data_IF_846436043845
#
_entry.id   IF_846436043845
#
_cell.length_a   1.000
_cell.length_b   1.000
_cell.length_c   1.000
_cell.angle_alpha   90.00
_cell.angle_beta   90.00
_cell.angle_gamma   90.00
#
_symmetry.space_group_name_H-M   'P 1'
#
loop_
_entity.id
_entity.type
_entity.pdbx_description
1 polymer ?
#
# COMPACT_ATOMS: atom_id res chain seq x y z
N UNK A 1 6.07 26.58 12.69
CA UNK A 1 5.54 25.82 11.38
C UNK A 1 6.18 24.48 11.00
N UNK A 2 7.29 24.13 11.70
CA UNK A 2 7.82 22.67 12.07
C UNK A 2 6.98 21.62 12.62
N UNK A 3 6.55 22.47 14.00
CA UNK A 3 5.23 21.52 14.92
C UNK A 3 4.21 21.39 14.40
N UNK A 4 3.93 22.00 13.63
CA UNK A 4 2.58 22.07 13.15
C UNK A 4 2.63 20.92 11.74
N UNK A 5 4.01 20.72 10.65
CA UNK A 5 3.73 19.74 9.85
C UNK A 5 4.47 18.42 10.27
N UNK A 6 4.99 18.25 11.50
CA UNK A 6 5.42 17.20 12.38
C UNK A 6 4.23 16.48 12.57
N UNK A 7 3.10 17.31 13.50
CA UNK A 7 1.69 16.83 13.93
C UNK A 7 0.60 16.55 12.89
N UNK A 8 0.96 17.35 11.62
CA UNK A 8 -0.03 16.70 10.56
C UNK A 8 0.70 15.26 9.87
N UNK A 9 2.33 15.22 9.94
CA UNK A 9 2.46 13.59 9.74
C UNK A 9 2.11 12.64 10.49
N UNK A 10 1.95 12.98 11.78
CA UNK A 10 1.77 11.93 13.22
C UNK A 10 0.23 11.34 12.84
N UNK A 11 -0.45 12.82 12.74
CA UNK A 11 -2.17 11.97 12.52
C UNK A 11 -2.48 11.39 10.90
N UNK A 12 -1.58 12.24 10.05
CA UNK A 12 -1.42 11.22 8.72
C UNK A 12 -1.40 9.50 9.17
N UNK A 13 0.09 9.82 9.73
CA UNK A 13 0.65 8.10 10.15
C UNK A 13 -0.07 7.45 10.55
N UNK A 14 -1.07 8.13 12.14
CA UNK A 14 -2.25 7.47 12.65
C UNK A 14 -2.67 6.94 11.90
N UNK A 15 -3.43 8.01 11.16
CA UNK A 15 -4.56 7.12 10.24
C UNK A 15 -4.36 6.24 9.28
N UNK A 16 -2.91 6.42 8.64
CA UNK A 16 -2.37 5.21 7.88
C UNK A 16 -2.51 3.59 8.05
N UNK A 17 -1.97 3.69 9.83
CA UNK A 17 -2.04 2.68 10.41
C UNK A 17 -3.10 1.92 10.98
N UNK A 18 -4.44 2.42 11.65
CA UNK A 18 -5.99 2.59 11.97
C UNK A 18 -6.58 1.88 10.53
N UNK A 19 -6.09 2.55 9.39
CA UNK A 19 -6.52 1.90 7.82
C UNK A 19 -6.41 0.54 7.82
N UNK A 20 -4.91 0.45 7.50
CA UNK A 20 -4.01 -0.62 7.28
C UNK A 20 -4.32 -1.90 7.90
N UNK A 21 -4.48 -1.76 9.63
CA UNK A 21 -5.05 -2.80 10.60
C UNK A 21 -6.50 -3.35 10.33
N UNK A 22 -7.44 -1.90 10.02
CA UNK A 22 -8.66 -2.00 9.43
C UNK A 22 -9.06 -2.94 8.04
N UNK A 23 -8.08 -2.82 7.05
CA UNK A 23 -7.46 -3.42 6.00
C UNK A 23 -7.27 -5.15 5.92
N UNK A 24 -6.31 -5.11 7.10
CA UNK A 24 -5.77 -6.16 7.51
C UNK A 24 -6.89 -7.27 8.00
N UNK A 25 -7.83 -7.05 8.85
CA UNK A 25 -8.92 -7.12 9.44
C UNK A 25 -10.12 -8.21 8.03
N UNK A 26 -10.03 -7.37 6.80
CA UNK A 26 -11.14 -7.95 5.65
C UNK A 26 -10.73 -9.07 5.43
N UNK A 27 -11.59 -9.87 4.41
CA UNK A 27 -12.00 -11.45 4.24
C UNK A 27 -10.84 -10.65 2.95
N UNK A 28 -10.81 -11.51 1.61
CA UNK A 28 -9.59 -11.36 0.33
C UNK A 28 -10.74 -11.09 -1.01
N UNK A 29 -12.29 -11.42 -0.49
CA UNK A 29 -13.02 -11.41 -1.57
C UNK A 29 -13.56 -9.89 -1.12
N UNK A 30 -13.62 -9.03 -0.30
CA UNK A 30 -13.88 -7.88 0.34
C UNK A 30 -12.38 -6.89 -0.33
N UNK A 31 -11.54 -7.25 -0.30
CA UNK A 31 -10.19 -6.33 -0.37
C UNK A 31 -9.75 -6.26 -1.62
N UNK A 32 -10.63 -7.30 -3.11
CA UNK A 32 -10.79 -7.37 -3.98
C UNK A 32 -11.49 -6.47 -4.63
N UNK A 33 -12.82 -6.47 -4.36
CA UNK A 33 -13.96 -6.01 -4.15
C UNK A 33 -13.62 -3.88 -4.10
N UNK A 34 -12.64 -3.96 -2.74
CA UNK A 34 -12.39 -2.34 -2.69
C UNK A 34 -11.08 -1.97 -3.51
N UNK A 35 -10.82 -2.80 -4.23
CA UNK A 35 -9.37 -2.61 -5.11
C UNK A 35 -10.42 -2.06 -6.56
N UNK A 36 -10.94 -2.70 -6.68
CA UNK A 36 -12.03 -2.15 -8.16
C UNK A 36 -12.34 -0.75 -7.75
N UNK A 37 -12.96 -0.25 -6.48
CA UNK A 37 -13.78 0.21 -6.41
C UNK A 37 -13.09 1.20 -5.79
N UNK A 38 -11.87 1.62 -5.63
CA UNK A 38 -10.64 2.59 -5.63
C UNK A 38 -9.91 3.03 -6.54
N UNK A 39 -9.91 1.57 -7.78
CA UNK A 39 -9.32 2.18 -9.14
C UNK A 39 -10.56 2.62 -9.89
N UNK A 40 -11.50 2.52 -9.61
CA UNK A 40 -12.44 3.19 -10.31
C UNK A 40 -12.84 4.46 -9.92
N UNK A 41 -12.89 5.07 -8.59
CA UNK A 41 -12.81 6.28 -8.51
C UNK A 41 -11.44 7.22 -8.65
N UNK A 42 -10.58 6.48 -8.62
CA UNK A 42 -8.98 7.00 -8.85
C UNK A 42 -9.07 7.17 -10.19
N UNK A 43 -9.62 6.47 -11.15
CA UNK A 43 -9.95 6.92 -12.68
C UNK A 43 -10.81 8.29 -12.95
N UNK A 44 -12.21 7.95 -12.13
CA UNK A 44 -12.76 9.10 -12.60
C UNK A 44 -12.06 10.63 -11.97
N UNK A 45 -11.56 10.36 -10.85
CA UNK A 45 -10.70 11.58 -10.30
C UNK A 45 -9.56 11.48 -11.34
N UNK A 46 -8.86 10.59 -12.11
CA UNK A 46 -7.89 11.13 -12.62
C UNK A 46 -8.53 11.67 -14.24
N UNK A 47 -10.03 11.38 -14.34
CA UNK A 47 -10.49 12.05 -15.97
C UNK A 47 -11.02 13.50 -15.45
N UNK A 48 -11.36 13.94 -14.04
CA UNK A 48 -11.25 14.93 -13.56
C UNK A 48 -9.87 15.74 -13.31
N UNK A 49 -8.78 15.06 -13.21
CA UNK A 49 -7.70 16.01 -13.12
C UNK A 49 -7.17 16.40 -14.42
N UNK A 50 -7.89 16.00 -15.24
CA UNK A 50 -7.09 16.33 -16.97
C UNK A 50 -8.33 17.65 -17.20
N UNK A 51 -8.81 18.06 -16.40
CA UNK A 51 -9.80 19.47 -16.29
C UNK A 51 -8.73 20.62 -17.14
N UNK A 52 -9.07 21.61 -18.07
CA UNK A 52 -8.33 22.68 -18.29
C UNK A 52 -8.15 23.91 -17.27
N UNK A 53 -8.66 23.34 -15.86
CA UNK A 53 -8.48 24.45 -15.28
C UNK A 53 -7.45 23.72 -13.54
N UNK A 54 -6.18 24.68 -13.87
CA UNK A 54 -4.60 24.00 -12.97
C UNK A 54 -5.71 24.01 -11.25
N UNK A 55 -6.31 24.59 -10.65
CA UNK A 55 -6.83 24.71 -9.50
C UNK A 55 -7.80 23.05 -8.97
N UNK A 56 -8.20 22.63 -10.14
CA UNK A 56 -9.43 21.70 -10.27
C UNK A 56 -8.37 20.50 -10.51
N UNK A 57 -7.41 20.74 -11.46
CA UNK A 57 -6.10 19.41 -11.58
C UNK A 57 -5.31 19.12 -10.51
N UNK A 58 -4.71 20.12 -9.82
CA UNK A 58 -4.50 20.11 -8.83
C UNK A 58 -4.85 18.80 -7.55
N UNK A 59 -6.24 20.02 -7.50
CA UNK A 59 -7.21 19.06 -6.16
C UNK A 59 -7.32 17.54 -6.62
N UNK A 60 -7.72 17.46 -7.78
CA UNK A 60 -8.32 16.22 -8.53
C UNK A 60 -7.36 15.33 -8.51
N UNK A 61 -6.24 15.76 -9.36
CA UNK A 61 -4.94 14.71 -9.15
C UNK A 61 -4.37 14.51 -7.93
N UNK A 62 -4.27 15.43 -6.52
CA UNK A 62 -3.95 14.27 -5.48
C UNK A 62 -4.68 13.57 -4.78
N UNK A 63 -6.26 13.69 -5.39
CA UNK A 63 -7.24 12.81 -4.56
C UNK A 63 -7.08 11.59 -5.43
N UNK A 64 -6.51 11.36 -6.82
CA UNK A 64 -6.35 10.51 -7.67
C UNK A 64 -5.57 9.79 -7.09
N UNK A 65 -3.89 10.43 -6.72
CA UNK A 65 -2.88 10.39 -6.34
C UNK A 65 -2.87 9.60 -4.90
N UNK A 66 -3.97 9.97 -3.95
CA UNK A 66 -3.91 9.72 -2.84
C UNK A 66 -4.99 8.15 -2.88
N UNK A 67 -6.25 8.18 -3.53
CA UNK A 67 -6.98 6.71 -4.13
C UNK A 67 -6.06 5.50 -4.67
N UNK A 68 -4.95 5.85 -5.49
CA UNK A 68 -3.97 5.03 -6.49
C UNK A 68 -2.88 4.32 -5.14
N UNK A 69 -2.66 5.28 -4.31
CA UNK A 69 -1.67 4.65 -3.12
C UNK A 69 -2.74 3.85 -2.41
N UNK A 70 -3.68 4.00 -1.92
CA UNK A 70 -4.67 3.75 -1.13
C UNK A 70 -4.74 2.14 -1.85
N UNK A 71 -5.26 1.98 -2.80
CA UNK A 71 -5.39 1.36 -3.77
C UNK A 71 -3.87 0.40 -3.93
N UNK A 72 -2.88 0.79 -4.44
CA UNK A 72 -1.59 0.07 -4.19
C UNK A 72 -1.18 -0.47 -2.43
N UNK A 73 -1.80 -0.07 -1.33
CA UNK A 73 -1.74 -0.79 -0.02
C UNK A 73 -2.61 -1.98 0.14
N UNK A 74 -3.45 -1.80 -0.79
CA UNK A 74 -4.93 -2.60 -0.47
C UNK A 74 -4.31 -4.32 -1.31
N UNK A 75 -3.63 -3.32 -2.32
CA UNK A 75 -3.11 -4.89 -3.09
C UNK A 75 -1.57 -5.63 -2.71
N UNK A 76 -1.25 -4.59 -2.27
CA UNK A 76 -0.33 -4.77 -0.99
C UNK A 76 -0.28 -6.10 0.12
N UNK A 77 -2.01 -5.89 0.65
CA UNK A 77 -2.20 -6.70 1.66
C UNK A 77 -2.66 -7.77 1.35
N UNK A 78 -3.14 -8.09 -0.26
CA UNK A 78 -3.32 -8.98 -0.63
C UNK A 78 -2.38 -9.56 -0.86
N UNK A 79 -1.28 -8.83 -1.77
CA UNK A 79 -0.16 -9.91 -1.64
C UNK A 79 0.76 -10.07 -0.90
N UNK A 80 0.41 -10.11 0.43
CA UNK A 80 1.54 -10.28 1.66
C UNK A 80 0.89 -11.70 1.79
N UNK A 81 -0.90 -11.99 1.88
CA UNK A 81 -1.47 -12.77 2.01
C UNK A 81 -0.97 -14.25 1.31
N UNK A 82 -0.53 -13.99 -0.17
CA UNK A 82 0.00 -15.34 -1.05
C UNK A 82 1.47 -15.30 -1.19
N UNK A 83 2.08 -14.31 -1.04
CA UNK A 83 3.55 -14.54 -0.44
C UNK A 83 4.04 -15.17 1.05
N UNK A 84 3.89 -16.91 1.00
CA UNK A 84 4.41 -16.97 1.71
C UNK A 84 5.70 -16.61 2.23
N UNK A 85 5.58 -15.80 3.50
CA UNK A 85 7.25 -15.27 4.01
C UNK A 85 7.53 -16.37 4.34
N UNK A 86 6.89 -17.50 5.14
CA UNK A 86 7.58 -19.02 5.77
C UNK A 86 8.31 -19.65 5.03
N UNK A 87 8.13 -19.63 3.34
CA UNK A 87 8.68 -20.20 2.31
C UNK A 87 9.96 -19.71 2.41
N UNK A 88 9.80 -18.32 2.16
CA UNK A 88 11.10 -17.67 2.08
C UNK A 88 12.23 -17.55 3.08
N UNK A 89 11.56 -17.77 4.43
CA UNK A 89 13.09 -18.10 5.37
C UNK A 89 13.20 -19.69 4.62
N UNK A 90 12.25 -20.51 4.67
CA UNK A 90 12.96 -21.72 4.72
C UNK A 90 13.70 -22.06 3.51
N UNK A 91 13.80 -20.92 2.40
CA UNK A 91 14.43 -21.30 1.24
C UNK A 91 15.75 -20.34 1.15
N UNK A 92 15.48 -18.92 1.74
CA UNK A 92 16.68 -18.32 2.50
C UNK A 92 17.75 -19.16 3.41
N UNK A 93 17.23 -19.99 4.25
CA UNK A 93 18.21 -21.05 5.09
C UNK A 93 18.75 -22.25 4.52
N UNK A 94 17.58 -22.58 3.56
CA UNK A 94 18.00 -23.59 2.83
C UNK A 94 19.65 -23.18 1.63
N UNK A 95 19.06 -21.78 1.11
CA UNK A 95 20.06 -21.78 0.27
C UNK A 95 21.63 -20.58 1.15
N UNK A 96 21.25 -20.54 2.21
CA UNK A 96 22.36 -19.93 3.15
C UNK A 96 23.04 -21.51 3.55
N UNK A 97 22.43 -22.11 4.13
CA UNK A 97 23.26 -23.69 4.18
C UNK A 97 23.84 -24.29 3.67
N UNK A 98 23.69 -23.92 2.02
CA UNK A 98 24.18 -24.66 0.76
C UNK A 98 25.12 -23.71 0.51
N UNK A 99 25.35 -22.30 0.74
CA UNK A 99 26.33 -21.59 0.97
C UNK A 99 27.52 -21.71 1.79
N UNK A 100 26.65 -21.60 3.29
CA UNK A 100 28.01 -22.25 4.07
C UNK A 100 28.95 -23.44 3.52
N UNK A 101 30.15 -23.30 3.37
CA UNK A 101 31.53 -24.23 3.05
C UNK A 101 30.89 -25.49 3.92
N UNK A 102 31.21 -26.85 3.16
CA UNK A 102 31.54 -27.84 4.43
C UNK A 102 33.48 -27.88 5.34
N UNK A 103 32.47 -27.41 6.42
CA UNK A 103 34.21 -27.56 6.93
C UNK A 103 35.14 -26.75 8.03
N UNK A 104 34.37 -26.51 8.52
CA UNK A 104 35.43 -26.07 10.00
C UNK A 104 34.45 -25.98 11.06
N UNK A 105 34.78 -27.12 12.22
CA UNK A 105 34.47 -27.31 13.57
C UNK A 105 34.18 -28.69 14.46
#
# INVERSE_FOLDING_TARGET
>A
MADQAATILHTLAQWLVTISQTLAGWDTASLIAATIILGVLAGIAGRAAAAPRLHQQIIWGLVAAVLALMQAAVIWTIASRYLPITGIDTLLRHMLHVQGMPGIL
#
